data_IF_871965601853
#
_entry.id   IF_871965601853
#
_cell.length_a   1.000
_cell.length_b   1.000
_cell.length_c   1.000
_cell.angle_alpha   90.00
_cell.angle_beta   90.00
_cell.angle_gamma   90.00
#
_symmetry.space_group_name_H-M   'P 1'
#
loop_
_entity.id
_entity.type
_entity.pdbx_description
1 polymer ?
#
# COMPACT_ATOMS: atom_id res chain seq x y z
N UNK A 1 47.92 17.94 38.71
CA UNK A 1 47.60 17.08 37.79
C UNK A 1 46.90 17.43 36.44
N UNK A 2 46.93 17.60 35.32
CA UNK A 2 47.03 17.85 33.97
C UNK A 2 45.88 17.97 33.25
N UNK A 3 45.06 18.89 33.48
CA UNK A 3 43.56 19.24 32.67
C UNK A 3 43.60 18.57 31.22
N UNK A 4 45.05 18.68 30.20
CA UNK A 4 45.32 18.33 29.35
C UNK A 4 45.17 16.92 29.00
N UNK A 5 45.34 16.04 29.49
CA UNK A 5 45.04 14.73 29.81
C UNK A 5 44.14 13.83 29.92
N UNK A 6 42.99 14.59 30.15
CA UNK A 6 41.73 14.07 30.89
C UNK A 6 40.95 14.57 29.64
N UNK A 7 41.45 15.42 28.88
CA UNK A 7 40.76 15.76 27.95
C UNK A 7 40.80 15.00 26.15
N UNK A 8 42.01 14.39 26.09
CA UNK A 8 42.55 13.28 25.36
C UNK A 8 42.02 12.07 25.38
N UNK A 9 42.06 11.77 26.75
CA UNK A 9 41.01 10.39 27.16
C UNK A 9 39.75 10.53 26.63
N UNK A 10 38.63 11.52 26.84
CA UNK A 10 37.79 11.80 26.47
C UNK A 10 37.32 11.74 24.82
N UNK A 11 37.92 12.07 24.30
CA UNK A 11 38.03 11.95 22.51
C UNK A 11 38.14 10.76 22.04
N UNK A 12 38.95 9.64 22.47
CA UNK A 12 39.24 8.57 22.18
C UNK A 12 38.33 7.47 21.99
N UNK A 13 37.02 7.67 23.33
CA UNK A 13 36.51 6.62 23.80
C UNK A 13 34.85 7.32 22.73
N UNK A 14 34.95 8.66 22.38
CA UNK A 14 33.77 8.73 21.56
C UNK A 14 33.77 8.45 19.86
N UNK A 15 35.21 8.01 19.22
CA UNK A 15 35.26 7.60 18.09
C UNK A 15 35.14 6.25 17.39
N UNK A 16 34.81 5.55 18.53
CA UNK A 16 35.47 3.58 18.09
C UNK A 16 33.79 3.18 17.71
N UNK A 17 32.43 3.74 17.65
CA UNK A 17 31.24 3.40 17.29
C UNK A 17 30.70 3.82 16.59
N UNK A 18 30.99 3.27 15.56
CA UNK A 18 30.59 3.04 13.88
C UNK A 18 31.42 2.43 13.11
N UNK A 19 31.67 0.92 13.34
CA UNK A 19 31.78 -0.12 12.08
C UNK A 19 30.25 -0.67 11.93
N UNK A 20 29.77 -0.04 10.79
CA UNK A 20 28.28 -0.66 10.37
C UNK A 20 29.39 -1.82 9.60
N UNK A 21 28.87 -3.12 9.56
CA UNK A 21 29.08 -4.56 9.19
C UNK A 21 28.60 -4.23 8.00
N UNK A 22 28.74 -4.22 6.74
CA UNK A 22 27.81 -4.80 5.67
C UNK A 22 26.94 -6.03 5.50
N UNK A 23 25.16 -5.78 5.93
CA UNK A 23 24.51 -6.66 6.09
C UNK A 23 24.72 -7.29 4.31
N UNK A 24 25.53 -8.59 4.10
CA UNK A 24 25.81 -10.03 3.50
C UNK A 24 23.54 -9.92 3.43
N UNK A 25 22.97 -9.26 2.21
CA UNK A 25 21.53 -10.16 2.17
C UNK A 25 21.70 -10.96 1.13
N UNK A 26 21.92 -12.17 2.29
CA UNK A 26 21.36 -13.42 1.23
C UNK A 26 19.61 -13.08 0.95
N UNK A 27 19.80 -12.79 -0.48
CA UNK A 27 18.59 -12.63 -1.06
C UNK A 27 17.80 -14.56 -0.92
N UNK A 28 16.76 -14.58 -0.15
CA UNK A 28 15.88 -16.22 -1.14
C UNK A 28 15.48 -16.16 -1.83
N UNK A 29 16.28 -16.94 -2.92
CA UNK A 29 16.02 -17.22 -4.24
C UNK A 29 14.57 -17.96 -4.39
N UNK A 30 13.78 -17.44 -4.13
CA UNK A 30 12.24 -17.41 -4.94
C UNK A 30 12.39 -17.12 -6.13
N UNK A 31 12.58 -18.20 -7.27
CA UNK A 31 12.34 -17.46 -8.59
C UNK A 31 10.44 -18.22 -8.39
N UNK A 32 10.34 -16.70 -9.15
CA UNK A 32 8.42 -16.57 -9.50
C UNK A 32 8.63 -16.96 -11.51
N UNK A 33 8.40 -18.45 -10.65
CA UNK A 33 8.04 -18.71 -12.35
C UNK A 33 6.78 -18.20 -12.90
N UNK A 34 6.49 -17.53 -13.95
CA UNK A 34 5.15 -16.91 -14.54
C UNK A 34 4.47 -18.00 -14.90
N UNK A 35 3.32 -18.03 -15.03
CA UNK A 35 1.83 -18.56 -14.95
C UNK A 35 2.16 -19.33 -17.09
N UNK A 36 2.40 -20.37 -17.31
CA UNK A 36 2.79 -20.61 -18.50
C UNK A 36 1.23 -21.12 -19.27
N UNK A 37 0.43 -20.81 -20.53
CA UNK A 37 -0.58 -21.23 -21.11
C UNK A 37 -1.01 -22.81 -20.83
N UNK A 38 0.43 -23.81 -20.66
CA UNK A 38 0.72 -25.29 -20.61
C UNK A 38 0.25 -25.26 -18.85
N UNK A 39 0.15 -24.78 -17.65
CA UNK A 39 0.00 -25.71 -16.97
C UNK A 39 -1.00 -24.07 -16.21
N UNK A 40 -2.11 -23.75 -15.88
CA UNK A 40 -2.72 -23.30 -15.69
C UNK A 40 -2.98 -23.23 -13.52
N UNK A 41 -2.61 -24.45 -12.89
CA UNK A 41 -3.20 -24.76 -12.04
C UNK A 41 -1.82 -24.05 -10.80
N UNK A 42 -0.87 -23.73 -11.32
CA UNK A 42 0.64 -23.46 -10.72
C UNK A 42 -0.07 -22.50 -9.31
N UNK A 43 -0.86 -21.79 -9.45
CA UNK A 43 -1.63 -21.36 -8.01
C UNK A 43 -3.15 -21.33 -7.54
N UNK A 44 -3.04 -22.74 -7.27
CA UNK A 44 -4.36 -22.91 -6.15
C UNK A 44 -4.06 -22.78 -4.49
N UNK A 45 -3.68 -21.53 -4.63
CA UNK A 45 -3.20 -20.68 -3.28
C UNK A 45 -4.94 -20.90 -2.01
N UNK A 46 -5.22 -21.61 -2.32
CA UNK A 46 -6.72 -22.33 -1.43
C UNK A 46 -6.29 -22.08 -0.43
N UNK A 47 -6.00 -20.85 0.86
CA UNK A 47 -6.10 -20.86 1.83
C UNK A 47 -4.81 -19.50 2.89
N UNK A 48 -4.19 -19.34 2.11
CA UNK A 48 -3.25 -17.87 3.17
C UNK A 48 -3.93 -17.14 4.03
N UNK A 49 -4.22 -18.18 4.99
CA UNK A 49 -4.50 -17.60 6.38
C UNK A 49 -4.23 -15.54 6.58
N UNK A 50 -5.25 -15.30 6.31
CA UNK A 50 -5.22 -13.79 6.51
C UNK A 50 -4.06 -13.28 7.79
N UNK A 51 -3.39 -12.48 7.16
CA UNK A 51 -1.95 -12.16 7.89
C UNK A 51 -3.08 -11.36 9.11
N UNK A 52 -2.28 -10.99 10.42
CA UNK A 52 -2.95 -10.32 11.25
C UNK A 52 -2.40 -8.91 10.71
N UNK A 53 -3.33 -8.12 10.79
CA UNK A 53 -3.24 -6.48 10.52
C UNK A 53 -2.50 -5.81 12.09
N UNK A 54 -1.18 -5.40 12.01
CA UNK A 54 -0.55 -4.92 13.24
C UNK A 54 -1.29 -4.07 13.50
N UNK A 55 -2.43 -4.16 14.78
CA UNK A 55 -3.17 -3.42 15.57
C UNK A 55 -2.13 -2.02 16.24
N UNK A 56 -2.77 -1.11 15.51
CA UNK A 56 -2.17 -0.10 16.67
C UNK A 56 -2.07 0.01 17.99
N UNK A 57 -1.34 0.25 18.59
CA UNK A 57 -0.93 0.15 19.97
C UNK A 57 -2.38 0.76 21.12
N UNK A 58 -2.86 2.04 20.30
CA UNK A 58 -4.32 2.43 20.89
C UNK A 58 -5.61 2.08 21.03
N UNK A 59 -5.42 0.61 20.20
CA UNK A 59 -6.84 0.31 20.45
C UNK A 59 -6.90 -1.41 21.87
N UNK A 60 -5.38 -1.46 22.38
CA UNK A 60 -4.89 -2.79 23.29
C UNK A 60 -5.97 -2.68 24.47
N UNK A 61 -6.74 -1.73 24.79
CA UNK A 61 -7.25 -1.30 26.01
C UNK A 61 -8.77 -1.91 26.56
N UNK A 62 -9.42 -1.84 25.41
CA UNK A 62 -10.69 -1.82 25.30
C UNK A 62 -11.22 -3.63 24.38
N UNK A 63 -10.15 -4.26 24.04
CA UNK A 63 -11.10 -5.07 23.72
C UNK A 63 -10.78 -6.81 24.51
N UNK A 64 -11.43 -6.93 25.99
CA UNK A 64 -11.20 -8.34 26.35
C UNK A 64 -12.05 -9.39 24.90
N UNK A 65 -11.62 -10.14 24.18
CA UNK A 65 -12.18 -11.27 23.65
C UNK A 65 -12.74 -12.14 24.39
N UNK A 66 -13.84 -12.40 24.34
CA UNK A 66 -14.60 -13.60 25.00
C UNK A 66 -14.06 -15.16 24.43
N UNK A 67 -13.34 -15.84 24.91
CA UNK A 67 -13.16 -17.23 24.45
C UNK A 67 -14.65 -18.17 23.93
N UNK A 68 -14.65 -17.68 22.90
CA UNK A 68 -15.93 -18.67 22.03
C UNK A 68 -15.53 -20.15 22.06
N UNK A 69 -16.40 -21.00 21.43
CA UNK A 69 -15.95 -22.36 21.39
C UNK A 69 -15.58 -22.97 19.76
N UNK A 70 -14.73 -23.38 19.73
CA UNK A 70 -13.90 -23.19 17.93
C UNK A 70 -15.23 -23.33 16.95
N UNK A 71 -16.01 -23.96 17.32
CA UNK A 71 -17.31 -23.81 16.30
C UNK A 71 -18.18 -22.25 15.95
N UNK A 72 -18.05 -21.81 17.20
CA UNK A 72 -18.84 -20.42 17.24
C UNK A 72 -18.14 -19.23 16.55
N UNK A 73 -16.54 -19.58 16.40
CA UNK A 73 -15.41 -18.51 16.19
C UNK A 73 -15.53 -18.99 14.65
N UNK A 74 -15.75 -20.26 14.14
CA UNK A 74 -15.85 -20.32 12.67
C UNK A 74 -16.99 -19.75 11.89
N UNK A 75 -17.94 -19.72 12.55
CA UNK A 75 -19.60 -19.10 12.21
C UNK A 75 -19.50 -17.26 12.12
N UNK A 76 -18.73 -17.25 13.11
CA UNK A 76 -18.55 -15.42 13.45
C UNK A 76 -17.71 -14.88 12.40
N UNK A 77 -16.44 -15.84 12.43
CA UNK A 77 -15.05 -15.28 11.26
C UNK A 77 -15.79 -15.32 9.96
N UNK A 78 -16.85 -16.87 9.42
CA UNK A 78 -17.43 -16.64 8.60
C UNK A 78 -18.47 -15.78 8.06
N UNK A 79 -19.47 -15.01 8.80
CA UNK A 79 -20.17 -13.99 9.02
C UNK A 79 -19.44 -12.65 8.67
N UNK A 80 -18.01 -12.01 9.32
CA UNK A 80 -17.47 -11.45 9.37
C UNK A 80 -16.76 -10.96 7.49
N UNK A 81 -16.44 -12.23 7.05
CA UNK A 81 -16.21 -11.96 5.49
C UNK A 81 -17.28 -11.91 5.13
N UNK A 82 -18.71 -12.99 4.83
CA UNK A 82 -19.29 -12.35 4.18
C UNK A 82 -19.86 -10.49 4.58
N UNK A 83 -19.97 -9.82 5.49
CA UNK A 83 -20.03 -8.87 5.72
C UNK A 83 -19.40 -7.83 5.22
N UNK A 84 -17.95 -8.02 5.61
CA UNK A 84 -16.86 -7.39 4.61
C UNK A 84 -17.05 -7.37 2.96
N UNK A 85 -17.42 -8.52 2.41
CA UNK A 85 -17.44 -8.67 1.02
C UNK A 85 -18.50 -7.64 0.34
N UNK A 86 -19.80 -7.25 1.17
CA UNK A 86 -20.85 -7.03 0.98
C UNK A 86 -20.72 -5.82 0.61
N UNK A 87 -19.94 -5.36 1.92
CA UNK A 87 -18.96 -3.49 1.79
C UNK A 87 -18.11 -3.30 0.59
N UNK A 88 -17.25 -4.14 0.42
CA UNK A 88 -16.41 -4.22 -0.73
C UNK A 88 -17.10 -4.34 -2.33
N UNK A 89 -18.27 -5.27 -2.42
CA UNK A 89 -19.12 -5.04 -3.65
C UNK A 89 -19.64 -3.11 -3.95
N UNK A 90 -19.95 -2.91 -2.38
CA UNK A 90 -20.77 -2.13 -2.47
C UNK A 90 -19.75 -0.40 -2.30
N UNK A 91 -19.26 -0.67 -2.09
CA UNK A 91 -17.61 0.33 -2.40
C UNK A 91 -17.15 0.43 -3.84
N UNK A 92 -17.15 -1.01 -4.60
CA UNK A 92 -16.76 -1.15 -5.92
C UNK A 92 -17.98 -0.56 -6.64
N UNK A 93 -18.88 -0.85 -6.85
CA UNK A 93 -20.49 -0.32 -7.43
C UNK A 93 -20.29 1.29 -7.53
N UNK A 94 -20.12 1.65 -5.93
CA UNK A 94 -19.82 3.19 -6.27
C UNK A 94 -18.46 4.06 -7.10
N UNK A 95 -17.37 3.35 -6.85
CA UNK A 95 -16.29 3.40 -7.88
C UNK A 95 -17.30 3.39 -9.23
N UNK A 96 -17.53 2.44 -10.02
CA UNK A 96 -17.82 2.15 -11.09
C UNK A 96 -18.64 3.09 -11.86
N UNK A 97 -19.88 3.69 -10.40
CA UNK A 97 -20.85 4.96 -11.13
C UNK A 97 -20.21 6.52 -11.15
N UNK A 98 -18.82 6.61 -10.64
CA UNK A 98 -18.08 7.70 -11.59
C UNK A 98 -17.92 7.97 -13.14
N UNK A 99 -18.22 9.29 -13.25
CA UNK A 99 -18.33 9.75 -14.55
C UNK A 99 -17.00 9.14 -15.94
N UNK A 100 -15.89 8.95 -14.85
CA UNK A 100 -14.89 8.29 -14.81
C UNK A 100 -15.10 7.23 -15.86
N UNK A 101 -16.01 6.36 -15.66
CA UNK A 101 -16.03 4.77 -16.27
C UNK A 101 -16.96 5.01 -17.07
N UNK A 102 -18.02 6.39 -17.22
CA UNK A 102 -19.19 5.79 -18.67
C UNK A 102 -18.69 7.29 -19.52
N UNK A 103 -17.40 8.23 -19.37
CA UNK A 103 -17.80 9.22 -20.51
C UNK A 103 -16.21 9.22 -20.81
N UNK A 104 -16.62 9.03 -22.39
CA UNK A 104 -15.34 9.25 -22.84
C UNK A 104 -14.17 10.31 -22.95
N UNK A 105 -14.99 11.39 -22.71
CA UNK A 105 -13.72 12.53 -22.77
C UNK A 105 -13.18 12.35 -20.78
N UNK A 106 -13.51 11.27 -20.01
CA UNK A 106 -12.58 11.19 -19.06
C UNK A 106 -11.59 10.03 -19.30
N UNK A 107 -11.63 9.09 -20.38
CA UNK A 107 -10.75 8.17 -20.27
C UNK A 107 -9.39 8.56 -20.51
N UNK A 108 -8.81 8.11 -19.48
CA UNK A 108 -7.20 7.66 -18.99
C UNK A 108 -6.83 9.09 -18.21
N UNK A 109 -8.07 10.33 -18.01
CA UNK A 109 -7.81 10.93 -17.04
C UNK A 109 -8.34 11.30 -15.70
N UNK A 110 -7.85 11.88 -14.66
CA UNK A 110 -8.18 11.54 -13.05
C UNK A 110 -9.13 12.85 -13.05
N UNK A 111 -9.38 13.96 -13.96
CA UNK A 111 -10.35 15.09 -14.22
C UNK A 111 -10.83 15.44 -15.56
N UNK A 112 -11.75 15.52 -15.93
CA UNK A 112 -12.24 16.47 -17.02
C UNK A 112 -11.13 17.12 -17.87
N UNK A 113 -10.65 17.24 -18.44
CA UNK A 113 -10.04 17.72 -19.21
C UNK A 113 -10.65 18.86 -19.71
N UNK A 114 -9.51 20.17 -19.12
CA UNK A 114 -10.42 21.74 -18.77
C UNK A 114 -10.85 21.98 -20.61
N UNK A 115 -11.98 22.81 -21.25
CA UNK A 115 -12.48 23.31 -22.66
C UNK A 115 -12.58 24.86 -21.77
N UNK A 116 -12.05 25.48 -22.80
CA UNK A 116 -11.34 26.75 -22.31
C UNK A 116 -12.09 27.69 -23.62
N UNK A 117 -12.92 28.90 -23.10
CA UNK A 117 -13.60 29.19 -24.59
C UNK A 117 -12.85 29.85 -25.29
N UNK A 118 -13.18 30.54 -26.37
CA UNK A 118 -12.72 30.77 -27.50
C UNK A 118 -12.02 32.63 -27.25
N UNK A 119 -12.52 33.27 -26.01
CA UNK A 119 -11.74 34.43 -25.51
C UNK A 119 -10.80 34.16 -24.86
N UNK A 120 -10.02 32.68 -24.27
CA UNK A 120 -8.80 32.42 -23.57
C UNK A 120 -8.26 31.40 -23.81
N UNK A 121 -8.30 30.78 -25.07
CA UNK A 121 -7.75 30.41 -26.38
C UNK A 121 -6.77 30.99 -26.49
N UNK A 122 -5.07 30.09 -26.55
CA UNK A 122 -3.88 31.18 -27.23
C UNK A 122 -4.19 31.64 -28.32
N UNK A 123 -3.94 32.84 -28.65
CA UNK A 123 -4.09 32.99 -30.13
C UNK A 123 -2.15 32.73 -30.82
N UNK A 124 -2.44 32.15 -31.57
CA UNK A 124 -1.06 31.17 -32.85
C UNK A 124 -1.01 32.58 -33.69
N UNK A 125 0.31 33.05 -33.62
CA UNK A 125 0.79 34.12 -34.41
C UNK A 125 1.17 33.59 -36.06
N UNK A 126 1.45 32.14 -36.35
CA UNK A 126 1.47 31.65 -37.02
C UNK A 126 0.41 31.13 -38.16
N UNK A 127 -0.86 30.77 -37.12
CA UNK A 127 -1.64 30.66 -38.21
C UNK A 127 -3.35 31.50 -38.40
N UNK A 128 -2.90 32.55 -37.50
CA UNK A 128 -3.70 33.53 -37.63
C UNK A 128 -5.13 33.25 -36.63
N UNK A 129 -5.18 32.46 -35.89
CA UNK A 129 -6.88 31.69 -35.18
C UNK A 129 -6.24 31.67 -33.54
N UNK A 130 -6.85 31.26 -32.81
CA UNK A 130 -7.03 30.95 -31.43
C UNK A 130 -6.71 29.12 -31.10
N UNK A 131 -6.23 28.61 -30.17
CA UNK A 131 -6.01 27.17 -29.80
C UNK A 131 -6.29 26.95 -28.79
#
# INVERSE_FOLDING_TARGET
MNRKCIAIIVTVVFFSSCQKQPISQSQPSYRQETPSSLNPESRQNYGQRPQPKHETWFFGLFKKKQKLSWGDQLIVEYEERMKENVKEKRKRAKKMEKPQYSDWTYFGHKRKPKKRPPEKMKYCEECGIRH
#
